data_IF_449189354669
#
_entry.id   IF_449189354669
#
_cell.length_a   1.000
_cell.length_b   1.000
_cell.length_c   1.000
_cell.angle_alpha   90.00
_cell.angle_beta   90.00
_cell.angle_gamma   90.00
#
_symmetry.space_group_name_H-M   'P 1'
#
loop_
_entity.id
_entity.type
_entity.pdbx_description
1 polymer ?
#
# COMPACT_ATOMS: atom_id res chain seq x y z
N UNK A 1 25.92 7.43 13.41
CA UNK A 1 24.87 7.19 13.90
C UNK A 1 23.77 7.86 14.65
N UNK A 2 23.75 7.94 16.20
CA UNK A 2 23.26 8.87 16.89
C UNK A 2 23.31 10.27 16.53
N UNK A 3 24.49 10.88 16.08
CA UNK A 3 24.65 12.36 15.84
C UNK A 3 24.02 12.95 14.78
N UNK A 4 23.79 11.78 13.59
CA UNK A 4 23.83 11.86 12.24
C UNK A 4 22.30 12.09 11.91
N UNK A 5 22.23 10.84 12.41
CA UNK A 5 20.43 10.32 11.69
C UNK A 5 19.27 10.48 13.29
N UNK A 6 20.12 10.08 14.32
CA UNK A 6 19.07 10.08 15.58
C UNK A 6 18.87 11.37 16.05
N UNK A 7 19.44 12.44 16.23
CA UNK A 7 19.41 13.83 16.74
C UNK A 7 20.02 13.47 18.34
N UNK A 8 20.63 12.36 18.79
CA UNK A 8 21.04 12.13 20.51
C UNK A 8 20.29 10.88 20.69
N UNK A 9 19.39 10.63 19.87
CA UNK A 9 18.14 9.53 20.04
C UNK A 9 18.89 8.05 19.93
N UNK A 10 18.98 7.53 21.21
CA UNK A 10 19.39 6.06 20.98
C UNK A 10 18.84 5.18 20.16
N UNK A 11 19.59 4.47 19.69
CA UNK A 11 19.43 3.77 18.11
C UNK A 11 18.10 2.85 17.90
N UNK A 12 17.83 2.22 18.87
CA UNK A 12 16.82 1.29 19.12
C UNK A 12 15.37 2.44 19.41
N UNK A 13 15.59 2.89 19.51
CA UNK A 13 14.18 4.16 19.95
C UNK A 13 14.06 4.71 18.21
N UNK A 14 14.73 5.59 17.33
CA UNK A 14 14.93 5.89 16.31
C UNK A 14 14.43 5.07 15.26
N UNK A 15 15.11 3.71 15.34
CA UNK A 15 14.74 2.61 14.46
C UNK A 15 12.88 1.91 14.44
N UNK A 16 12.63 2.40 15.91
CA UNK A 16 11.24 2.10 15.80
C UNK A 16 10.37 2.94 15.54
N UNK A 17 10.87 4.02 15.83
CA UNK A 17 10.05 5.45 15.32
C UNK A 17 10.01 5.48 14.06
N UNK A 18 11.25 5.16 12.82
CA UNK A 18 11.19 5.05 11.50
C UNK A 18 10.04 3.73 11.24
N UNK A 19 9.92 2.78 11.81
CA UNK A 19 9.53 2.01 11.44
C UNK A 19 7.38 1.62 11.88
N UNK A 20 7.74 2.82 12.85
CA UNK A 20 5.92 3.08 13.59
C UNK A 20 5.44 4.12 11.93
N UNK A 21 6.30 4.93 11.42
CA UNK A 21 6.61 6.51 11.00
C UNK A 21 5.57 5.35 9.19
N UNK A 22 6.84 4.03 9.04
CA UNK A 22 6.15 3.30 8.06
C UNK A 22 5.14 3.01 7.71
N UNK A 23 4.74 2.14 9.21
CA UNK A 23 3.28 1.28 9.14
C UNK A 23 2.52 2.56 8.99
N UNK A 24 2.42 3.50 9.38
CA UNK A 24 1.22 4.90 9.38
C UNK A 24 1.21 5.26 7.98
N UNK A 25 2.19 5.25 7.56
CA UNK A 25 2.56 5.74 5.73
C UNK A 25 1.60 4.36 5.00
N UNK A 26 1.38 2.97 5.42
CA UNK A 26 1.28 1.57 4.74
C UNK A 26 -0.53 1.80 4.99
N UNK A 27 -0.61 2.42 6.05
CA UNK A 27 -1.96 2.76 7.11
C UNK A 27 -3.10 3.67 5.77
N UNK A 28 -2.18 4.60 5.68
CA UNK A 28 -3.19 5.64 5.45
C UNK A 28 -3.57 5.13 3.63
N UNK A 29 -2.07 4.38 2.79
CA UNK A 29 -2.79 4.11 1.63
C UNK A 29 -3.78 3.46 1.69
N UNK A 30 -3.69 2.11 2.25
CA UNK A 30 -4.43 1.23 2.50
C UNK A 30 -5.96 1.85 2.51
N UNK A 31 -6.21 2.67 3.32
CA UNK A 31 -7.54 3.40 3.77
C UNK A 31 -7.54 4.56 2.56
N UNK A 32 -7.05 5.40 2.52
CA UNK A 32 -7.34 6.10 0.68
C UNK A 32 -7.91 4.99 -0.21
N UNK A 33 -6.98 4.00 -0.98
CA UNK A 33 -7.52 3.33 -1.44
C UNK A 33 -8.92 2.68 -1.49
N UNK A 34 -9.02 2.09 -0.25
CA UNK A 34 -10.12 1.53 -0.03
C UNK A 34 -11.69 2.66 -0.23
N UNK A 35 -11.50 4.15 0.06
CA UNK A 35 -12.24 5.21 -0.20
C UNK A 35 -12.23 4.82 -1.31
N UNK A 36 -11.44 5.39 -2.15
CA UNK A 36 -11.25 5.68 -3.92
C UNK A 36 -12.21 4.37 -4.49
N UNK A 37 -12.11 2.99 -4.06
CA UNK A 37 -12.90 1.80 -4.87
C UNK A 37 -14.07 2.17 -4.31
N UNK A 38 -14.69 2.17 -3.15
CA UNK A 38 -15.88 2.44 -2.60
C UNK A 38 -16.74 3.26 -3.91
N UNK A 39 -16.31 4.35 -4.39
CA UNK A 39 -16.78 5.42 -5.37
C UNK A 39 -16.46 5.03 -6.28
N UNK A 40 -15.43 4.48 -6.81
CA UNK A 40 -14.68 4.57 -8.57
C UNK A 40 -15.72 2.99 -9.37
N UNK A 41 -15.56 1.95 -8.15
CA UNK A 41 -16.14 1.15 -8.83
C UNK A 41 -17.41 0.63 -9.32
N UNK A 42 -18.28 0.97 -8.31
CA UNK A 42 -19.57 1.34 -8.89
C UNK A 42 -19.67 2.31 -9.72
N UNK A 43 -19.37 3.71 -10.11
CA UNK A 43 -19.45 4.82 -11.15
C UNK A 43 -18.85 3.91 -12.60
N UNK A 44 -17.48 3.19 -12.27
CA UNK A 44 -17.35 2.32 -13.86
C UNK A 44 -18.16 1.45 -13.62
N UNK A 45 -18.87 0.76 -13.37
CA UNK A 45 -19.59 -0.53 -13.43
C UNK A 45 -21.44 0.00 -14.16
N UNK A 46 -21.51 1.58 -13.34
CA UNK A 46 -23.04 2.10 -14.41
C UNK A 46 -22.37 2.35 -15.72
N UNK A 47 -21.35 3.14 -15.99
CA UNK A 47 -20.82 3.43 -17.23
C UNK A 47 -20.36 2.34 -18.48
N UNK A 48 -19.94 0.82 -17.68
CA UNK A 48 -19.91 -0.19 -18.50
C UNK A 48 -21.06 -0.86 -19.00
N UNK A 49 -21.98 -0.89 -17.77
CA UNK A 49 -23.43 -1.61 -18.28
C UNK A 49 -23.78 -0.77 -19.69
N UNK A 50 -23.95 0.37 -19.54
CA UNK A 50 -24.54 1.16 -20.70
C UNK A 50 -23.63 1.65 -21.68
N UNK A 51 -23.01 1.81 -21.91
CA UNK A 51 -21.78 2.32 -23.21
C UNK A 51 -21.13 0.85 -23.56
N UNK A 52 -20.88 -0.46 -22.61
CA UNK A 52 -20.42 -1.46 -23.67
C UNK A 52 -20.61 -2.66 -22.87
N UNK A 53 -21.58 -3.46 -23.05
CA UNK A 53 -22.60 -4.57 -22.33
C UNK A 53 -21.53 -5.80 -22.48
N UNK A 54 -21.06 -6.61 -21.29
CA UNK A 54 -20.02 -7.67 -20.99
C UNK A 54 -18.76 -7.29 -21.01
N UNK A 55 -18.23 -5.88 -20.92
CA UNK A 55 -16.78 -5.59 -20.67
C UNK A 55 -16.20 -5.63 -19.37
N UNK A 56 -15.55 -6.42 -18.98
CA UNK A 56 -14.21 -6.68 -17.55
C UNK A 56 -13.50 -5.41 -17.14
N UNK A 57 -13.91 -4.86 -16.29
CA UNK A 57 -13.51 -3.46 -15.85
C UNK A 57 -11.99 -4.08 -15.53
N UNK A 58 -11.01 -3.27 -16.18
CA UNK A 58 -9.77 -3.55 -15.80
C UNK A 58 -9.55 -2.54 -14.45
N UNK A 59 -9.24 -2.49 -13.58
CA UNK A 59 -8.87 -1.61 -12.52
C UNK A 59 -7.53 -1.91 -12.00
N UNK A 60 -6.91 -1.18 -11.65
CA UNK A 60 -5.15 -1.10 -11.04
C UNK A 60 -5.27 -2.27 -10.09
N UNK A 61 -4.11 -2.70 -9.91
CA UNK A 61 -2.96 -3.64 -8.63
C UNK A 61 -3.49 -2.97 -7.45
N UNK A 62 -3.76 -1.71 -6.73
CA UNK A 62 -4.40 -1.59 -5.68
C UNK A 62 -6.00 -2.83 -4.89
N UNK A 63 -6.53 -2.51 -6.29
CA UNK A 63 -8.02 -3.31 -6.09
C UNK A 63 -7.95 -4.52 -5.26
N UNK A 64 -6.49 -5.21 -5.35
CA UNK A 64 -6.70 -6.38 -4.70
C UNK A 64 -5.61 -6.31 -3.46
N UNK A 65 -5.42 -5.27 -2.74
CA UNK A 65 -4.43 -4.80 -1.47
C UNK A 65 -5.60 -4.85 -0.71
N UNK A 66 -6.70 -4.86 -0.48
CA UNK A 66 -7.53 -4.70 0.69
C UNK A 66 -8.08 -6.08 0.62
N UNK A 67 -8.11 -7.21 -0.11
CA UNK A 67 -8.58 -8.42 -0.35
C UNK A 67 -7.86 -9.28 0.66
N UNK A 68 -6.00 -8.60 0.19
CA UNK A 68 -5.46 -9.82 0.35
C UNK A 68 -4.07 -8.69 1.36
N UNK A 69 -4.17 -8.34 2.29
CA UNK A 69 -3.22 -7.71 2.56
C UNK A 69 -2.03 -8.48 2.86
N UNK A 70 -2.39 -9.41 3.38
CA UNK A 70 -1.02 -10.36 4.17
C UNK A 70 0.33 -10.73 2.65
N UNK A 71 -0.78 -11.03 1.71
CA UNK A 71 0.06 -11.17 0.43
C UNK A 71 1.18 -10.14 0.25
N UNK A 72 0.74 -8.74 0.09
CA UNK A 72 1.65 -7.35 -0.05
C UNK A 72 2.87 -7.51 0.51
N UNK A 73 2.22 -7.38 2.45
CA UNK A 73 3.50 -7.85 2.86
C UNK A 73 4.37 -8.57 2.69
N UNK A 74 4.39 -10.01 2.27
CA UNK A 74 4.85 -11.09 1.80
C UNK A 74 6.09 -10.65 0.64
N UNK A 75 5.08 -9.61 -0.10
CA UNK A 75 5.45 -9.64 -1.54
C UNK A 75 6.53 -8.21 -1.02
N UNK A 76 6.00 -7.55 -0.49
CA UNK A 76 6.81 -6.32 0.22
C UNK A 76 8.36 -6.80 0.36
N UNK A 77 8.46 -7.65 1.52
CA UNK A 77 9.17 -8.56 2.31
C UNK A 77 10.36 -9.43 1.05
N UNK A 78 10.02 -10.15 0.49
CA UNK A 78 10.52 -10.45 -0.85
C UNK A 78 11.31 -9.82 -1.83
N UNK A 79 10.31 -8.63 -2.29
CA UNK A 79 11.38 -7.59 -2.82
C UNK A 79 12.30 -6.69 -2.24
N UNK A 80 11.91 -6.79 -0.49
CA UNK A 80 13.05 -5.49 0.02
C UNK A 80 14.50 -6.77 0.36
N UNK A 81 14.10 -7.80 -0.01
CA UNK A 81 15.59 -8.60 0.18
C UNK A 81 15.90 -9.08 -1.17
N UNK A 82 14.95 -8.94 -2.06
CA UNK A 82 15.62 -8.88 -4.01
C UNK A 82 16.61 -7.65 -4.07
N UNK A 83 15.72 -6.76 -3.78
CA UNK A 83 16.85 -5.88 -3.79
C UNK A 83 17.59 -5.26 -3.02
N UNK A 84 18.62 -6.04 -1.76
CA UNK A 84 19.58 -5.65 -0.55
C UNK A 84 20.33 -6.70 -1.39
N UNK A 85 19.82 -7.98 -2.18
CA UNK A 85 20.89 -8.83 -2.75
C UNK A 85 21.44 -8.43 -4.07
N UNK A 86 20.44 -7.27 -5.17
CA UNK A 86 20.90 -6.87 -6.23
C UNK A 86 21.68 -5.59 -6.47
#
# INVERSE_FOLDING_TARGET
>A
IETKLSDGTNFIIYSIQMAGTFAAGVFVILSGVRLILGEIIPAFKGISEKLVPNSKPALDCPIVFPYAPNAVLVGFFSSFVGGIVS
#
